data_IF_804427557023
#
_entry.id   IF_804427557023
#
_cell.length_a   1.000
_cell.length_b   1.000
_cell.length_c   1.000
_cell.angle_alpha   90.00
_cell.angle_beta   90.00
_cell.angle_gamma   90.00
#
_symmetry.space_group_name_H-M   'P 1'
#
loop_
_entity.id
_entity.type
_entity.pdbx_description
1 polymer ?
#
# COMPACT_ATOMS: atom_id res chain seq x y z
N UNK A 1 4.81 30.55 -29.58
CA UNK A 1 4.64 31.61 -30.38
C UNK A 1 3.38 32.23 -30.73
N UNK A 2 4.01 33.72 -31.08
CA UNK A 2 2.75 35.10 -30.95
C UNK A 2 2.49 34.94 -32.33
N UNK A 3 3.09 34.33 -33.62
CA UNK A 3 2.88 34.33 -34.96
C UNK A 3 2.05 33.67 -35.30
N UNK A 4 1.38 34.39 -36.64
CA UNK A 4 -0.39 33.51 -37.36
C UNK A 4 0.34 32.58 -38.19
N UNK A 5 -0.35 32.01 -38.72
CA UNK A 5 -0.25 30.59 -39.91
C UNK A 5 0.34 31.19 -40.65
N UNK A 6 -0.10 32.10 -41.14
CA UNK A 6 0.66 33.02 -42.67
C UNK A 6 2.21 33.48 -42.24
N UNK A 7 2.13 33.68 -41.08
CA UNK A 7 3.72 34.42 -41.34
C UNK A 7 5.01 33.13 -41.14
N UNK A 8 4.21 31.99 -40.14
CA UNK A 8 5.19 31.09 -40.34
C UNK A 8 5.43 30.72 -41.90
N UNK A 9 4.18 29.97 -42.63
CA UNK A 9 4.01 29.96 -43.49
C UNK A 9 5.13 30.34 -44.86
N UNK A 10 4.72 32.09 -44.87
CA UNK A 10 5.59 33.25 -45.64
C UNK A 10 7.60 32.51 -45.53
N UNK A 11 7.52 32.55 -44.14
CA UNK A 11 8.96 32.41 -43.81
C UNK A 11 9.62 31.00 -44.63
N UNK A 12 8.52 29.98 -44.36
CA UNK A 12 8.86 28.51 -45.00
C UNK A 12 9.31 28.98 -46.31
N UNK A 13 8.75 29.87 -47.11
CA UNK A 13 8.57 30.54 -48.40
C UNK A 13 9.72 30.84 -48.49
N UNK A 14 10.84 31.53 -47.80
CA UNK A 14 11.87 32.26 -48.20
C UNK A 14 11.55 33.80 -47.78
N UNK A 15 10.38 33.97 -46.61
CA UNK A 15 10.12 35.30 -46.38
C UNK A 15 10.76 35.89 -44.97
N UNK A 16 10.21 37.05 -44.43
CA UNK A 16 10.92 37.24 -43.40
C UNK A 16 10.96 36.20 -41.96
N UNK A 17 11.74 35.99 -41.36
CA UNK A 17 11.78 35.29 -39.88
C UNK A 17 10.92 35.89 -39.28
N UNK A 18 9.73 35.35 -38.69
CA UNK A 18 8.92 35.60 -37.34
C UNK A 18 9.44 36.11 -36.29
N UNK A 19 9.31 36.71 -35.54
CA UNK A 19 9.53 37.09 -34.47
C UNK A 19 9.95 35.94 -33.40
N UNK A 20 11.40 35.00 -32.70
CA UNK A 20 11.49 34.44 -32.17
C UNK A 20 11.42 34.65 -30.58
N UNK A 21 10.93 33.39 -29.92
CA UNK A 21 10.21 33.20 -28.79
C UNK A 21 11.66 33.82 -28.13
N UNK A 22 11.30 33.97 -26.57
CA UNK A 22 12.20 34.26 -25.27
C UNK A 22 12.75 32.90 -25.41
N UNK A 23 12.37 32.17 -25.34
CA UNK A 23 13.34 30.87 -24.96
C UNK A 23 13.64 30.54 -26.71
N UNK A 24 14.00 30.41 -27.48
CA UNK A 24 15.21 30.26 -28.45
C UNK A 24 15.83 31.64 -28.41
N UNK A 25 15.63 32.90 -28.59
CA UNK A 25 16.64 34.22 -28.02
C UNK A 25 17.23 33.91 -26.82
N UNK A 26 16.94 32.94 -25.92
CA UNK A 26 17.92 32.29 -24.88
C UNK A 26 19.27 31.50 -25.36
N UNK A 27 18.83 30.26 -26.20
CA UNK A 27 19.32 29.03 -26.67
C UNK A 27 20.57 30.07 -27.33
N UNK A 28 20.32 30.76 -28.46
CA UNK A 28 20.99 31.32 -29.25
C UNK A 28 22.29 32.02 -28.27
N UNK A 29 21.70 33.31 -27.31
CA UNK A 29 22.65 33.58 -26.65
C UNK A 29 23.75 33.01 -25.57
N UNK A 30 23.03 31.56 -24.93
CA UNK A 30 23.61 30.88 -24.50
C UNK A 30 24.75 30.32 -25.01
N UNK A 31 24.57 29.81 -26.64
CA UNK A 31 25.69 29.67 -27.64
C UNK A 31 26.64 30.64 -28.22
N UNK A 32 26.45 31.80 -27.99
CA UNK A 32 27.16 32.89 -28.52
C UNK A 32 26.88 33.16 -29.49
N UNK A 33 25.83 32.70 -30.41
CA UNK A 33 24.94 33.09 -31.71
C UNK A 33 24.36 34.50 -31.19
N UNK A 34 24.33 35.02 -32.72
CA UNK A 34 23.37 36.43 -33.00
C UNK A 34 22.36 36.28 -33.21
N UNK A 35 21.51 37.43 -33.35
CA UNK A 35 20.20 37.42 -33.90
C UNK A 35 19.95 36.53 -35.11
N UNK A 36 20.83 36.96 -36.00
CA UNK A 36 20.84 36.53 -37.16
C UNK A 36 21.50 34.46 -37.52
N UNK A 37 22.22 34.58 -36.49
CA UNK A 37 22.97 33.20 -36.26
C UNK A 37 22.36 31.92 -36.75
N UNK A 38 22.04 31.21 -37.05
CA UNK A 38 21.50 29.80 -37.38
C UNK A 38 21.78 28.64 -36.46
N UNK A 39 20.19 28.57 -35.71
CA UNK A 39 20.43 26.83 -34.81
C UNK A 39 20.50 25.77 -35.07
N UNK A 40 21.63 25.69 -35.87
CA UNK A 40 21.47 24.15 -36.47
C UNK A 40 22.08 23.42 -35.79
N UNK A 41 21.94 22.09 -36.14
CA UNK A 41 21.91 20.57 -35.14
C UNK A 41 23.63 20.36 -35.36
N UNK A 42 23.90 21.02 -35.65
CA UNK A 42 25.65 21.00 -35.74
C UNK A 42 26.06 22.17 -34.57
N UNK A 43 25.52 22.94 -34.56
CA UNK A 43 26.11 24.23 -33.67
C UNK A 43 25.26 23.64 -32.21
N UNK A 44 24.30 23.21 -32.05
CA UNK A 44 23.81 22.43 -30.89
C UNK A 44 24.78 21.24 -30.10
N UNK A 45 24.96 20.45 -31.40
CA UNK A 45 25.91 19.29 -31.04
C UNK A 45 27.28 19.65 -30.53
N UNK A 46 27.85 20.65 -31.19
CA UNK A 46 29.17 21.24 -30.90
C UNK A 46 28.85 22.36 -29.36
N UNK A 47 27.64 22.89 -28.80
CA UNK A 47 27.30 23.35 -27.73
C UNK A 47 27.45 22.11 -27.14
N UNK A 48 27.11 21.18 -26.28
CA UNK A 48 26.59 20.03 -26.05
C UNK A 48 27.70 19.01 -26.02
N UNK A 49 29.07 18.94 -26.72
CA UNK A 49 30.32 18.69 -25.98
C UNK A 49 30.84 19.33 -25.10
N UNK A 50 30.66 21.17 -25.22
CA UNK A 50 31.56 21.88 -24.03
C UNK A 50 30.38 21.31 -22.72
N UNK A 51 31.16 20.93 -21.62
CA UNK A 51 30.50 20.63 -20.66
C UNK A 51 30.06 21.99 -19.65
N UNK A 52 30.35 23.31 -19.87
CA UNK A 52 29.88 24.23 -19.18
C UNK A 52 28.58 24.58 -19.52
N UNK A 53 28.59 24.51 -21.10
CA UNK A 53 27.28 24.99 -22.11
C UNK A 53 26.49 24.10 -21.89
N UNK A 54 26.49 22.96 -21.92
CA UNK A 54 25.50 21.22 -21.80
C UNK A 54 25.06 21.40 -20.34
N UNK A 55 25.38 21.82 -19.32
CA UNK A 55 25.22 21.62 -17.68
C UNK A 55 24.18 23.40 -18.28
N UNK A 56 24.34 24.53 -19.05
CA UNK A 56 23.20 25.23 -18.59
C UNK A 56 22.39 24.76 -20.00
N UNK A 57 22.59 24.48 -21.14
CA UNK A 57 21.40 23.77 -21.74
C UNK A 57 20.46 22.86 -21.33
N UNK A 58 21.41 21.60 -20.24
CA UNK A 58 20.55 20.64 -19.60
C UNK A 58 19.42 21.03 -18.24
N UNK A 59 19.88 22.50 -18.08
CA UNK A 59 18.89 23.12 -17.09
C UNK A 59 17.58 24.11 -17.53
N UNK A 60 17.87 23.94 -19.08
CA UNK A 60 16.61 24.80 -19.15
C UNK A 60 15.53 24.12 -19.33
N UNK A 61 14.59 24.86 -18.98
CA UNK A 61 12.79 24.28 -19.26
C UNK A 61 12.23 24.61 -19.76
N UNK A 62 11.65 24.12 -20.98
CA UNK A 62 10.43 24.46 -21.82
C UNK A 62 9.06 24.80 -20.57
N UNK A 63 8.86 25.85 -20.91
CA UNK A 63 7.60 26.05 -20.18
C UNK A 63 6.21 25.46 -21.95
N UNK A 64 6.01 24.20 -21.66
CA UNK A 64 5.20 23.87 -22.57
C UNK A 64 4.08 22.85 -21.95
N UNK A 65 3.09 23.05 -21.82
CA UNK A 65 2.35 21.82 -21.32
C UNK A 65 2.43 20.29 -22.50
N UNK A 66 2.68 19.61 -21.62
CA UNK A 66 2.81 17.66 -22.20
C UNK A 66 1.66 17.44 -23.53
N UNK A 67 2.08 16.71 -24.28
CA UNK A 67 1.22 16.11 -25.00
C UNK A 67 0.15 14.98 -24.34
N UNK A 68 0.57 14.93 -23.15
CA UNK A 68 -0.31 14.02 -22.16
C UNK A 68 -1.68 14.62 -21.93
N UNK A 69 -1.92 15.83 -21.88
CA UNK A 69 -2.85 16.40 -21.44
C UNK A 69 -3.32 17.40 -22.65
N UNK A 70 -4.06 17.16 -23.68
CA UNK A 70 -4.30 18.15 -24.62
C UNK A 70 -5.97 18.12 -24.32
N UNK A 71 -6.64 19.15 -23.88
CA UNK A 71 -8.74 19.06 -23.74
C UNK A 71 -8.91 19.64 -24.58
N UNK A 72 -8.62 19.98 -25.68
CA UNK A 72 -9.02 19.75 -27.32
C UNK A 72 -7.58 20.34 -28.12
N UNK A 73 -7.98 19.82 -28.99
CA UNK A 73 -7.15 20.13 -30.26
C UNK A 73 -6.97 21.22 -30.87
N UNK A 74 -8.14 21.71 -31.00
CA UNK A 74 -7.79 22.96 -31.46
C UNK A 74 -7.57 24.04 -30.46
N UNK A 75 -7.53 24.34 -29.13
CA UNK A 75 -7.22 24.74 -28.41
C UNK A 75 -5.60 25.03 -27.86
N UNK A 76 -4.73 23.99 -28.23
CA UNK A 76 -3.28 23.55 -28.35
C UNK A 76 -2.92 23.75 -29.44
N UNK A 77 -3.31 23.40 -30.72
CA UNK A 77 -2.88 22.75 -31.66
C UNK A 77 -2.96 23.51 -32.85
N UNK A 78 -4.52 24.34 -32.60
CA UNK A 78 -5.20 24.62 -34.12
C UNK A 78 -4.63 25.50 -34.83
N UNK A 79 -3.28 26.17 -34.71
CA UNK A 79 -2.50 26.52 -35.61
C UNK A 79 -1.71 25.92 -36.29
N UNK A 80 -1.42 24.64 -36.00
CA UNK A 80 -0.58 23.84 -36.39
C UNK A 80 -1.68 23.19 -37.97
N UNK A 81 -2.97 23.11 -37.27
CA UNK A 81 -4.07 22.88 -38.44
C UNK A 81 -4.12 24.05 -39.29
N UNK A 82 -4.13 25.23 -39.04
CA UNK A 82 -4.31 26.37 -40.13
C UNK A 82 -2.82 26.36 -40.92
N UNK A 83 -1.70 26.18 -40.47
CA UNK A 83 0.05 25.93 -41.37
C UNK A 83 -0.35 25.01 -42.09
N UNK A 84 -0.97 23.92 -41.55
CA UNK A 84 -1.29 22.46 -42.22
C UNK A 84 -2.29 22.66 -43.80
N UNK A 85 -2.96 23.47 -43.77
CA UNK A 85 -4.11 23.88 -44.77
C UNK A 85 -3.21 24.84 -46.21
N UNK A 86 -2.28 25.60 -45.21
CA UNK A 86 -1.73 26.81 -46.56
C UNK A 86 -0.71 25.99 -46.79
N UNK A 87 0.13 24.61 -46.65
CA UNK A 87 1.05 24.00 -47.21
C UNK A 87 0.79 22.68 -48.22
N UNK A 88 -0.95 22.37 -48.18
CA UNK A 88 -1.68 21.62 -48.81
C UNK A 88 -1.48 20.09 -48.34
N UNK A 89 -1.67 19.14 -49.22
CA UNK A 89 -2.66 17.95 -48.96
C UNK A 89 -1.72 17.21 -47.97
N UNK A 90 -0.65 17.21 -48.27
CA UNK A 90 0.60 16.89 -47.42
C UNK A 90 0.06 16.43 -46.02
N UNK A 91 1.09 18.26 -45.68
CA UNK A 91 0.64 18.18 -44.60
C UNK A 91 -0.79 18.19 -43.92
N UNK A 92 -1.84 18.11 -44.18
CA UNK A 92 -2.97 18.37 -43.39
C UNK A 92 -3.01 16.85 -43.40
N UNK A 93 -2.68 15.81 -43.93
CA UNK A 93 -2.53 13.94 -43.37
C UNK A 93 -1.83 13.93 -42.53
N UNK A 94 -0.42 14.70 -42.07
CA UNK A 94 0.58 14.61 -41.55
C UNK A 94 -0.25 15.19 -39.92
N UNK A 95 -0.72 16.20 -39.54
CA UNK A 95 -1.40 16.51 -39.03
C UNK A 95 -2.93 16.18 -38.80
N UNK A 96 -3.15 15.58 -39.37
CA UNK A 96 -4.40 14.21 -39.33
C UNK A 96 -4.25 13.00 -38.51
N UNK A 97 -2.78 12.12 -39.00
CA UNK A 97 -2.38 11.67 -38.42
C UNK A 97 -1.82 11.84 -37.13
N UNK A 98 -1.14 12.61 -36.58
CA UNK A 98 -0.64 13.19 -35.11
C UNK A 98 -1.84 13.55 -34.78
N UNK A 99 -2.63 14.63 -34.83
CA UNK A 99 -4.25 14.43 -33.92
C UNK A 99 -4.43 13.27 -33.50
N UNK A 100 -4.87 11.66 -34.39
CA UNK A 100 -5.22 11.00 -33.89
C UNK A 100 -4.16 10.40 -33.06
N UNK A 101 -2.97 10.31 -33.50
CA UNK A 101 -2.20 9.84 -32.29
C UNK A 101 -2.34 10.23 -30.90
N UNK A 102 -1.96 11.59 -30.64
CA UNK A 102 -1.67 12.70 -29.55
C UNK A 102 -3.61 12.45 -28.30
N UNK A 103 -4.48 12.37 -29.77
CA UNK A 103 -6.11 12.32 -28.90
C UNK A 103 -6.07 11.07 -28.32
N UNK A 104 -5.60 10.03 -28.79
CA UNK A 104 -5.68 8.17 -27.87
C UNK A 104 -4.45 8.41 -27.34
N UNK A 105 -3.25 8.82 -27.17
CA UNK A 105 -2.19 8.84 -26.20
C UNK A 105 -2.52 10.00 -24.61
N UNK A 106 -3.03 10.82 -24.91
CA UNK A 106 -3.46 11.20 -24.20
C UNK A 106 -4.08 11.07 -22.48
N UNK A 107 -3.76 10.84 -21.37
CA UNK A 107 -4.14 10.53 -20.10
C UNK A 107 -3.91 11.44 -19.13
N UNK A 108 -3.97 12.27 -19.06
CA UNK A 108 -3.30 12.90 -17.73
C UNK A 108 -5.02 13.39 -17.36
N UNK A 109 -5.59 14.05 -17.98
CA UNK A 109 -7.06 14.20 -17.43
C UNK A 109 -8.21 13.11 -17.03
N UNK A 110 -7.17 11.66 -16.93
CA UNK A 110 -8.16 10.60 -16.51
C UNK A 110 -7.73 10.11 -15.12
N UNK A 111 -6.40 10.41 -14.98
CA UNK A 111 -5.79 10.17 -14.01
C UNK A 111 -5.52 11.54 -12.78
N UNK A 112 -5.55 12.07 -12.96
CA UNK A 112 -4.89 13.79 -12.59
C UNK A 112 -5.44 14.16 -10.74
N UNK A 113 -6.70 13.70 -10.93
CA UNK A 113 -7.37 13.84 -9.40
C UNK A 113 -6.64 12.53 -8.52
N UNK A 114 -7.26 11.58 -9.22
CA UNK A 114 -6.72 10.36 -8.12
C UNK A 114 -5.56 10.55 -8.02
N UNK A 115 -4.42 10.34 -8.31
CA UNK A 115 -2.55 10.49 -8.14
C UNK A 115 -2.37 11.82 -7.37
N UNK A 116 -3.32 13.02 -7.67
CA UNK A 116 -3.18 14.23 -6.41
C UNK A 116 -2.05 15.25 -7.89
N UNK A 117 -2.48 15.19 -9.00
CA UNK A 117 -1.40 15.75 -9.91
C UNK A 117 -2.55 16.91 -10.17
N UNK A 118 -1.46 18.17 -10.54
CA UNK A 118 -2.38 19.54 -11.09
C UNK A 118 -3.19 19.13 -12.73
N UNK A 119 -4.61 19.48 -12.34
CA UNK A 119 -5.63 19.67 -13.34
C UNK A 119 -4.89 19.84 -14.64
N UNK A 120 -4.67 21.08 -14.36
CA UNK A 120 -4.08 21.52 -15.93
C UNK A 120 -2.56 21.14 -16.82
N UNK A 121 -2.07 20.07 -15.99
CA UNK A 121 -0.75 19.60 -16.22
C UNK A 121 0.06 20.31 -16.42
N UNK A 122 0.43 21.69 -15.53
CA UNK A 122 1.46 22.53 -15.45
C UNK A 122 2.79 22.02 -14.59
N UNK A 123 2.96 20.48 -15.53
CA UNK A 123 4.20 20.17 -15.32
C UNK A 123 5.36 20.19 -16.04
N UNK A 124 6.13 21.05 -15.68
CA UNK A 124 7.77 21.20 -17.00
C UNK A 124 8.73 20.51 -16.92
N UNK A 125 9.23 19.75 -15.38
CA UNK A 125 10.34 19.06 -15.26
C UNK A 125 9.48 17.97 -14.15
N UNK A 126 10.15 17.09 -14.29
CA UNK A 126 10.20 15.61 -13.05
C UNK A 126 11.82 15.52 -12.92
N UNK A 127 12.16 15.10 -11.80
CA UNK A 127 13.44 14.42 -11.50
C UNK A 127 13.55 13.08 -11.80
N UNK A 128 13.87 12.45 -11.98
CA UNK A 128 13.96 10.82 -13.06
C UNK A 128 14.06 10.07 -11.67
N UNK A 129 15.60 10.24 -11.12
CA UNK A 129 15.82 9.28 -9.67
C UNK A 129 14.40 9.67 -8.57
N UNK A 130 14.06 10.85 -8.82
CA UNK A 130 12.72 11.32 -7.92
C UNK A 130 11.39 10.71 -7.92
N UNK A 131 11.08 10.12 -9.10
CA UNK A 131 10.17 9.32 -9.91
C UNK A 131 10.21 7.94 -9.71
N UNK A 132 11.44 7.34 -9.96
CA UNK A 132 11.54 6.20 -9.96
C UNK A 132 11.44 5.84 -8.48
N UNK A 133 12.14 6.22 -7.44
CA UNK A 133 11.80 6.03 -5.73
C UNK A 133 10.68 6.53 -5.77
N UNK A 134 9.97 6.87 -5.97
CA UNK A 134 8.13 7.54 -4.95
C UNK A 134 7.63 6.12 -5.91
N UNK A 135 8.05 5.69 -7.12
CA UNK A 135 7.29 4.34 -7.93
C UNK A 135 7.82 3.26 -6.70
N UNK A 136 9.00 3.05 -6.25
CA UNK A 136 9.29 2.18 -5.93
C UNK A 136 9.41 1.72 -4.63
N UNK A 137 9.04 2.86 -4.09
CA UNK A 137 7.81 3.06 -2.58
C UNK A 137 7.09 2.50 -2.50
N UNK A 138 5.99 2.91 -2.96
CA UNK A 138 4.59 2.67 -3.47
C UNK A 138 4.97 0.95 -3.57
N UNK A 139 5.57 0.11 -4.62
CA UNK A 139 5.60 -1.26 -4.16
C UNK A 139 6.00 -1.83 -2.69
N UNK A 140 6.79 -1.27 -1.94
CA UNK A 140 7.43 -1.94 -0.56
C UNK A 140 6.34 -1.60 0.61
N UNK A 141 5.60 -1.07 0.62
CA UNK A 141 4.53 -0.50 1.70
C UNK A 141 3.45 -1.77 1.16
N UNK A 142 2.93 -1.87 2.71
CA UNK A 142 2.22 -3.10 2.99
C UNK A 142 0.72 -2.71 3.97
N UNK A 143 -0.47 -2.55 3.16
CA UNK A 143 -1.08 -2.55 4.40
C UNK A 143 -1.47 -2.96 5.52
N UNK A 144 -1.63 -2.70 6.56
CA UNK A 144 -1.38 -3.36 8.00
C UNK A 144 -2.55 -4.40 8.16
N UNK A 145 -3.66 -4.14 7.21
CA UNK A 145 -4.73 -5.35 7.38
C UNK A 145 -4.05 -6.50 6.48
N UNK A 146 -2.96 -6.17 5.80
CA UNK A 146 -2.60 -7.29 4.85
C UNK A 146 -1.37 -8.21 5.88
N UNK A 147 -0.80 -7.40 6.81
CA UNK A 147 0.49 -8.15 7.27
C UNK A 147 -0.50 -8.58 9.06
N UNK A 148 -1.17 -7.79 8.98
CA UNK A 148 -1.85 -8.79 10.04
C UNK A 148 -2.59 -10.11 9.76
N UNK A 149 -3.30 -10.37 8.77
CA UNK A 149 -4.06 -11.72 8.16
C UNK A 149 -2.43 -12.39 8.04
N UNK A 150 -1.05 -11.50 7.27
CA UNK A 150 0.02 -12.74 7.74
C UNK A 150 0.55 -13.21 8.96
N UNK A 151 0.09 -12.33 9.69
CA UNK A 151 0.82 -12.86 10.71
C UNK A 151 -0.32 -13.72 11.90
N UNK A 152 -1.50 -13.45 11.72
CA UNK A 152 -2.43 -14.52 12.30
C UNK A 152 -2.18 -15.96 11.34
N UNK A 153 -2.05 -15.86 10.16
CA UNK A 153 -1.57 -17.36 9.36
C UNK A 153 -0.11 -17.81 9.66
N UNK A 154 0.37 -16.91 9.88
CA UNK A 154 2.18 -17.14 10.31
C UNK A 154 1.96 -18.00 11.82
N UNK A 155 1.12 -17.06 12.59
CA UNK A 155 1.30 -17.88 14.16
C UNK A 155 0.66 -18.65 14.28
N UNK A 156 -1.05 -18.56 13.95
CA UNK A 156 -1.91 -20.03 13.78
C UNK A 156 -1.40 -20.98 13.10
N UNK A 157 -0.24 -21.15 11.96
CA UNK A 157 0.38 -22.93 11.53
C UNK A 157 1.19 -23.07 12.39
N UNK A 158 1.40 -22.67 13.67
CA UNK A 158 1.71 -23.62 14.67
C UNK A 158 1.46 -24.45 14.94
N UNK A 159 0.06 -23.91 15.32
CA UNK A 159 -1.07 -25.29 15.73
C UNK A 159 -1.93 -25.64 14.68
N UNK A 160 -1.45 -25.61 13.45
CA UNK A 160 -1.80 -26.33 12.49
C UNK A 160 -2.65 -25.43 11.51
N UNK A 161 -2.66 -24.33 11.23
CA UNK A 161 -4.00 -23.73 10.63
C UNK A 161 -3.46 -23.36 9.32
N UNK A 162 -3.86 -23.69 8.11
CA UNK A 162 -3.05 -22.85 6.68
C UNK A 162 -4.15 -21.90 6.48
N UNK A 163 -4.86 -21.80 6.57
CA UNK A 163 -5.92 -20.91 6.27
C UNK A 163 -6.79 -20.39 7.36
N UNK A 164 -6.99 -18.83 6.97
CA UNK A 164 -8.04 -18.12 7.62
C UNK A 164 -9.47 -18.10 7.36
N UNK A 165 -10.46 -18.79 7.96
CA UNK A 165 -11.72 -19.07 7.69
C UNK A 165 -12.37 -18.05 8.28
N UNK A 166 -12.56 -17.08 7.59
CA UNK A 166 -13.73 -15.72 7.44
C UNK A 166 -15.22 -16.25 7.67
N UNK A 167 -15.90 -17.26 7.26
CA UNK A 167 -16.57 -18.52 7.21
C UNK A 167 -17.46 -18.65 8.53
N UNK A 168 -16.33 -19.53 9.30
CA UNK A 168 -16.35 -20.04 10.31
C UNK A 168 -17.61 -20.03 11.15
N UNK A 169 -18.45 -20.85 10.69
CA UNK A 169 -20.16 -20.54 11.48
C UNK A 169 -20.69 -21.61 12.07
N UNK A 170 -20.93 -21.47 13.66
CA UNK A 170 -21.20 -22.52 14.46
C UNK A 170 -22.27 -22.22 15.16
N UNK A 171 -23.25 -23.33 15.65
CA UNK A 171 -24.66 -22.85 16.02
C UNK A 171 -24.43 -22.87 17.57
N UNK A 172 -25.44 -23.17 18.09
CA UNK A 172 -25.94 -23.05 19.31
C UNK A 172 -26.27 -23.90 20.43
N UNK A 173 -24.94 -24.92 20.34
CA UNK A 173 -24.40 -26.13 20.89
C UNK A 173 -23.98 -26.13 22.40
N UNK A 174 -23.46 -24.98 22.90
CA UNK A 174 -22.83 -24.46 23.93
C UNK A 174 -23.74 -23.26 24.80
N UNK A 175 -24.95 -22.58 24.25
CA UNK A 175 -25.50 -22.05 24.64
C UNK A 175 -25.09 -20.41 24.55
N UNK A 176 -24.39 -20.16 23.51
CA UNK A 176 -23.89 -18.82 23.57
C UNK A 176 -24.60 -18.63 22.31
N UNK A 177 -25.71 -18.84 21.45
CA UNK A 177 -25.79 -18.77 20.23
C UNK A 177 -24.99 -19.02 19.24
N UNK A 178 -25.29 -18.07 17.95
CA UNK A 178 -24.12 -18.48 16.80
C UNK A 178 -22.64 -17.84 17.30
N UNK A 179 -21.60 -18.79 16.75
CA UNK A 179 -20.25 -18.28 16.84
C UNK A 179 -19.83 -17.97 15.38
N UNK A 180 -19.53 -16.86 15.26
CA UNK A 180 -19.22 -16.80 13.96
C UNK A 180 -17.35 -16.46 13.50
N UNK A 181 -16.92 -16.65 12.07
CA UNK A 181 -15.72 -15.68 11.80
C UNK A 181 -14.04 -15.92 12.62
N UNK A 182 -13.03 -15.29 12.44
CA UNK A 182 -11.90 -15.73 12.30
C UNK A 182 -11.53 -15.99 13.92
N UNK A 183 -12.45 -15.68 14.90
CA UNK A 183 -11.78 -15.91 16.63
C UNK A 183 -13.08 -16.81 17.24
N UNK A 184 -14.32 -17.14 16.35
CA UNK A 184 -15.48 -17.61 16.67
C UNK A 184 -16.05 -16.41 18.11
N UNK A 185 -16.03 -15.55 17.26
CA UNK A 185 -17.47 -14.40 18.23
C UNK A 185 -18.76 -14.67 17.76
N UNK A 186 -19.49 -14.94 19.32
CA UNK A 186 -20.18 -15.38 19.40
C UNK A 186 -21.23 -14.13 20.40
N UNK A 187 -22.67 -14.28 20.26
CA UNK A 187 -23.84 -13.60 20.94
C UNK A 187 -23.92 -13.58 22.64
N UNK A 188 -23.60 -14.92 23.08
CA UNK A 188 -23.86 -14.75 24.44
C UNK A 188 -22.28 -14.39 24.99
N UNK A 189 -21.54 -14.50 24.30
CA UNK A 189 -20.22 -13.32 25.50
C UNK A 189 -20.49 -12.37 25.43
N UNK A 190 -21.87 -11.89 23.65
CA UNK A 190 -21.46 -10.32 23.67
C UNK A 190 -20.68 -9.92 22.78
N UNK A 191 -19.85 -10.25 21.96
CA UNK A 191 -18.67 -10.04 21.23
C UNK A 191 -18.76 -10.34 19.83
N UNK A 192 -19.88 -10.83 19.04
CA UNK A 192 -20.29 -11.14 17.94
C UNK A 192 -21.29 -9.67 17.43
N UNK A 193 -21.91 -9.20 18.08
CA UNK A 193 -22.98 -7.96 18.25
C UNK A 193 -22.21 -6.37 17.68
N UNK A 194 -20.55 -6.60 18.71
CA UNK A 194 -20.08 -5.14 17.70
C UNK A 194 -19.15 -5.30 16.78
N UNK A 195 -18.76 -6.67 16.24
CA UNK A 195 -18.00 -7.08 15.24
C UNK A 195 -18.97 -6.71 13.70
N UNK A 196 -20.59 -7.15 13.85
CA UNK A 196 -20.99 -6.73 13.10
C UNK A 196 -21.84 -5.26 13.50
N UNK A 197 -22.25 -4.43 14.21
CA UNK A 197 -22.35 -3.51 14.22
C UNK A 197 -21.16 -2.63 13.01
N UNK A 198 -19.52 -2.85 13.55
CA UNK A 198 -18.63 -2.16 13.19
C UNK A 198 -18.83 -2.13 11.23
N UNK A 199 -19.50 -3.60 10.75
CA UNK A 199 -20.04 -3.34 9.93
C UNK A 199 -20.88 -2.74 9.54
N UNK A 200 -22.33 -2.56 10.23
CA UNK A 200 -22.93 -1.96 9.65
C UNK A 200 -22.63 -0.24 9.35
N UNK A 201 -21.71 0.25 10.73
CA UNK A 201 -21.55 1.51 10.34
C UNK A 201 -20.27 1.66 8.92
N UNK A 202 -19.45 0.66 8.97
CA UNK A 202 -18.79 0.99 7.79
C UNK A 202 -19.42 0.63 6.57
N UNK A 203 -20.51 0.02 5.93
CA UNK A 203 -21.02 -0.25 5.05
C UNK A 203 -22.27 -0.91 5.20
N UNK A 204 -23.49 0.11 5.69
CA UNK A 204 -24.73 0.07 6.12
C UNK A 204 -25.47 -0.88 4.96
N UNK A 205 -25.31 -0.50 3.69
CA UNK A 205 -26.24 -0.72 2.53
C UNK A 205 -25.58 -2.27 2.18
N UNK A 206 -24.56 -2.99 2.26
CA UNK A 206 -23.96 -3.82 1.67
C UNK A 206 -23.78 -4.74 2.96
N UNK A 207 -24.19 -4.19 4.30
CA UNK A 207 -24.67 -5.54 5.33
C UNK A 207 -25.88 -5.72 5.49
N UNK A 208 -26.64 -4.55 5.08
CA UNK A 208 -28.42 -5.26 5.05
C UNK A 208 -28.44 -5.93 3.43
N UNK A 209 -27.98 -5.83 2.45
CA UNK A 209 -27.91 -6.84 1.54
C UNK A 209 -27.68 -8.02 1.64
N UNK A 210 -26.73 -8.48 2.44
CA UNK A 210 -26.95 -9.88 3.35
C UNK A 210 -27.75 -10.80 3.62
N UNK A 211 -28.88 -9.99 4.29
CA UNK A 211 -30.41 -10.74 5.16
C UNK A 211 -30.75 -11.00 3.77
N UNK A 212 -31.32 -12.81 3.85
CA UNK A 212 -32.72 -12.86 2.92
C UNK A 212 -34.08 -12.67 3.64
N UNK A 213 -34.79 -12.85 2.90
CA UNK A 213 -35.93 -12.77 3.64
C UNK A 213 -36.24 -13.75 4.51
N UNK A 214 -37.08 -13.02 5.66
CA UNK A 214 -37.46 -13.96 6.87
C UNK A 214 -36.83 -13.68 8.06
N UNK A 215 -35.14 -13.49 7.53
CA UNK A 215 -34.42 -13.24 8.84
C UNK A 215 -34.35 -11.97 9.85
N UNK A 216 -35.29 -11.20 9.47
CA UNK A 216 -35.57 -9.88 10.41
C UNK A 216 -34.72 -9.06 10.35
N UNK A 217 -33.85 -8.73 9.35
CA UNK A 217 -32.71 -7.80 9.82
C UNK A 217 -32.71 -6.67 10.91
N UNK A 218 -34.09 -5.60 10.38
CA UNK A 218 -34.09 -4.43 11.77
C UNK A 218 -34.28 -5.28 12.94
N UNK A 219 -34.56 -6.52 13.22
CA UNK A 219 -34.71 -6.68 14.62
C UNK A 219 -33.53 -6.91 14.90
N UNK A 220 -32.10 -7.85 14.24
CA UNK A 220 -31.01 -7.37 14.71
C UNK A 220 -30.02 -6.19 14.59
N UNK A 221 -30.34 -5.62 13.70
CA UNK A 221 -29.97 -4.18 13.77
C UNK A 221 -30.07 -3.36 15.02
N UNK A 222 -31.10 -3.23 15.23
CA UNK A 222 -31.67 -2.63 16.52
C UNK A 222 -31.16 -3.37 17.33
N UNK A 223 -31.09 -4.62 18.05
CA UNK A 223 -30.59 -5.25 18.68
C UNK A 223 -29.30 -5.41 19.05
N UNK A 224 -28.35 -4.75 18.04
CA UNK A 224 -26.61 -4.49 17.94
C UNK A 224 -26.60 -3.14 18.21
N UNK A 225 -27.12 -2.21 17.92
CA UNK A 225 -27.07 -0.24 17.92
C UNK A 225 -27.51 -0.44 19.34
N UNK A 226 -28.55 -1.04 20.43
CA UNK A 226 -28.73 -0.60 21.49
C UNK A 226 -27.95 -1.63 22.29
N UNK A 227 -26.88 -2.41 21.39
CA UNK A 227 -26.02 -3.81 22.61
C UNK A 227 -26.89 -4.57 23.40
N UNK A 228 -28.46 -4.74 22.98
CA UNK A 228 -29.08 -5.44 23.23
C UNK A 228 -29.03 -7.47 23.69
N UNK A 229 -27.98 -7.47 23.94
CA UNK A 229 -27.48 -9.05 23.84
C UNK A 229 -28.67 -10.00 24.15
N UNK A 230 -29.87 -9.80 24.84
CA UNK A 230 -30.82 -10.56 25.15
C UNK A 230 -31.80 -10.82 23.36
N UNK A 231 -32.16 -9.59 23.34
CA UNK A 231 -32.09 -9.63 21.84
C UNK A 231 -31.49 -10.23 20.81
N UNK A 232 -30.42 -9.94 20.37
CA UNK A 232 -29.29 -10.47 19.80
C UNK A 232 -29.42 -12.27 20.08
N UNK A 233 -29.44 -12.44 21.09
CA UNK A 233 -29.61 -14.26 21.49
C UNK A 233 -31.11 -14.79 20.99
N UNK A 234 -32.00 -14.05 21.30
CA UNK A 234 -33.33 -14.41 20.77
C UNK A 234 -33.90 -14.29 20.05
N UNK A 235 -33.05 -13.61 19.11
CA UNK A 235 -33.19 -13.24 17.35
C UNK A 235 -33.08 -14.55 16.69
N UNK A 236 -31.42 -14.92 17.15
CA UNK A 236 -30.72 -15.55 16.39
C UNK A 236 -30.87 -17.40 16.64
N UNK A 237 -31.65 -17.19 17.81
CA UNK A 237 -32.27 -18.58 18.47
C UNK A 237 -33.76 -19.21 18.20
N UNK A 238 -34.61 -17.93 17.80
CA UNK A 238 -35.63 -18.39 16.20
C UNK A 238 -35.19 -18.40 14.86
N UNK A 239 -34.30 -17.94 14.71
CA UNK A 239 -33.59 -17.70 13.52
C UNK A 239 -32.96 -19.45 12.96
N UNK A 240 -32.71 -20.14 14.31
CA UNK A 240 -32.01 -21.64 13.59
C UNK A 240 -33.08 -22.16 13.63
N UNK A 241 -34.28 -21.73 14.71
CA UNK A 241 -35.58 -22.59 14.75
C UNK A 241 -36.42 -22.75 13.19
N UNK A 242 -36.36 -21.40 12.97
CA UNK A 242 -37.24 -21.38 11.55
C UNK A 242 -36.72 -21.31 10.71
N UNK A 243 -35.91 -20.99 10.28
CA UNK A 243 -34.94 -20.67 9.12
C UNK A 243 -33.34 -20.84 8.95
N UNK A 244 -33.00 -22.00 9.23
CA UNK A 244 -31.72 -22.39 9.60
C UNK A 244 -30.78 -22.22 7.71
N UNK A 245 -31.54 -22.48 6.71
CA UNK A 245 -30.99 -21.94 5.59
C UNK A 245 -30.55 -20.31 5.61
N UNK A 246 -31.78 -19.46 6.00
CA UNK A 246 -31.55 -17.70 6.19
C UNK A 246 -30.43 -17.28 7.19
N UNK A 247 -30.14 -18.42 7.86
CA UNK A 247 -29.38 -18.13 8.84
C UNK A 247 -27.80 -18.56 8.21
N UNK A 248 -27.66 -19.93 7.67
CA UNK A 248 -26.69 -20.05 6.70
C UNK A 248 -26.12 -18.97 5.36
N UNK A 249 -27.13 -18.72 4.71
CA UNK A 249 -26.77 -17.40 3.97
C UNK A 249 -26.89 -16.47 4.00
N UNK A 250 -26.97 -15.96 5.00
CA UNK A 250 -26.74 -14.69 6.11
C UNK A 250 -25.12 -14.28 6.16
N UNK A 251 -24.77 -15.22 7.16
CA UNK A 251 -23.07 -15.51 7.73
C UNK A 251 -22.48 -16.05 6.29
N UNK A 252 -22.76 -16.85 5.61
CA UNK A 252 -21.70 -16.96 4.97
C UNK A 252 -22.09 -15.25 3.60
N UNK A 253 -23.15 -14.85 3.30
CA UNK A 253 -22.85 -13.57 2.42
C UNK A 253 -21.70 -12.43 3.36
N UNK A 254 -21.93 -12.27 4.62
CA UNK A 254 -21.23 -11.58 5.23
C UNK A 254 -19.93 -11.46 5.33
N UNK A 255 -19.90 -12.70 5.49
CA UNK A 255 -18.10 -13.39 5.55
C UNK A 255 -17.56 -13.61 4.13
N UNK A 256 -18.03 -12.88 2.88
CA UNK A 256 -17.80 -12.87 2.08
C UNK A 256 -17.46 -11.41 1.59
N UNK A 257 -17.78 -10.22 1.93
CA UNK A 257 -17.57 -8.88 2.02
C UNK A 257 -15.86 -8.75 2.54
N UNK A 258 -15.31 -8.02 1.67
CA UNK A 258 -14.16 -8.00 1.54
C UNK A 258 -13.81 -7.01 2.84
N UNK A 259 -14.77 -5.96 3.06
CA UNK A 259 -14.74 -4.63 3.99
C UNK A 259 -14.91 -5.85 5.82
N UNK A 260 -15.82 -6.78 5.81
CA UNK A 260 -15.80 -7.44 6.37
C UNK A 260 -14.97 -8.05 7.16
N UNK A 261 -14.20 -9.06 6.25
CA UNK A 261 -12.81 -9.98 6.17
C UNK A 261 -11.73 -9.03 7.18
N UNK A 262 -11.83 -7.41 6.49
CA UNK A 262 -10.94 -6.62 7.54
C UNK A 262 -10.92 -6.20 8.60
N UNK A 263 -12.68 -6.13 9.22
CA UNK A 263 -12.89 -5.93 9.99
C UNK A 263 -12.71 -6.76 11.06
N UNK A 264 -13.01 -8.21 10.55
CA UNK A 264 -12.55 -9.38 11.56
C UNK A 264 -11.25 -9.63 11.94
N UNK A 265 -10.22 -9.41 10.85
CA UNK A 265 -8.91 -9.13 11.39
C UNK A 265 -8.28 -7.99 12.17
N UNK A 266 -8.85 -6.99 12.48
CA UNK A 266 -8.77 -5.86 13.02
C UNK A 266 -9.30 -5.94 14.40
N UNK A 267 -10.54 -6.73 14.55
CA UNK A 267 -10.98 -7.43 15.81
C UNK A 267 -10.34 -8.27 16.42
N UNK A 268 -10.06 -9.69 15.62
CA UNK A 268 -8.73 -10.67 15.57
C UNK A 268 -7.61 -10.16 16.23
N UNK A 269 -6.98 -9.07 15.79
CA UNK A 269 -5.48 -7.98 15.96
C UNK A 269 -5.06 -7.98 17.75
N UNK A 270 -5.68 -8.69 18.38
CA UNK A 270 -6.02 -8.36 19.98
C UNK A 270 -4.37 -8.04 20.63
N UNK A 271 -3.49 -8.48 20.10
CA UNK A 271 -2.04 -8.31 20.07
C UNK A 271 -1.63 -6.75 19.26
N UNK A 272 -1.87 -6.52 18.51
CA UNK A 272 -1.02 -5.26 17.46
C UNK A 272 -0.65 -4.41 18.81
N UNK A 273 -1.48 -3.76 20.33
CA UNK A 273 -1.36 -3.03 21.04
C UNK A 273 -0.22 -3.16 21.65
N UNK A 274 -0.10 -4.67 21.69
CA UNK A 274 1.09 -5.08 22.28
C UNK A 274 2.49 -5.49 21.42
N UNK A 275 1.98 -4.90 20.10
CA UNK A 275 3.40 -4.82 18.52
C UNK A 275 3.56 -3.57 18.31
N UNK A 276 3.04 -2.55 18.96
CA UNK A 276 3.44 -1.01 18.80
C UNK A 276 4.56 -0.79 19.65
N UNK A 277 3.67 -1.12 21.27
CA UNK A 277 4.99 -1.38 22.45
C UNK A 277 6.07 -1.34 22.41
N UNK A 278 6.25 -3.08 21.37
CA UNK A 278 7.47 -3.75 20.97
C UNK A 278 8.07 -2.69 19.83
N UNK A 279 7.41 -2.41 18.91
CA UNK A 279 7.75 -1.39 18.04
C UNK A 279 8.07 0.14 18.52
N UNK A 280 7.65 0.53 19.59
CA UNK A 280 8.37 2.06 20.25
C UNK A 280 9.31 1.61 21.12
N UNK A 281 9.32 0.65 21.76
CA UNK A 281 10.72 0.69 22.53
C UNK A 281 11.83 0.10 21.69
N UNK A 282 11.46 -0.91 20.35
CA UNK A 282 12.83 -1.05 19.67
C UNK A 282 13.31 0.67 19.05
N UNK A 283 12.19 1.49 18.22
CA UNK A 283 12.51 2.48 18.38
C UNK A 283 13.35 3.68 19.02
N UNK A 284 12.83 3.25 20.53
CA UNK A 284 13.86 3.99 21.44
C UNK A 284 15.38 3.92 21.34
N UNK A 285 15.39 1.73 21.31
CA UNK A 285 16.81 2.08 21.53
C UNK A 285 17.56 2.65 19.91
N UNK A 286 16.84 1.70 18.73
CA UNK A 286 17.66 2.14 17.43
C UNK A 286 16.88 3.05 16.52
N UNK A 287 16.70 4.24 16.64
CA UNK A 287 15.45 4.86 15.95
C UNK A 287 15.74 5.13 14.37
N UNK A 288 17.39 4.45 13.88
CA UNK A 288 18.16 4.37 12.65
C UNK A 288 17.12 3.56 11.82
N UNK A 289 16.95 2.38 12.39
CA UNK A 289 16.87 1.39 12.05
C UNK A 289 15.56 0.75 11.76
N UNK A 290 14.44 1.82 12.80
CA UNK A 290 13.17 1.23 13.16
C UNK A 290 12.13 2.77 12.69
N UNK A 291 12.56 2.94 11.46
CA UNK A 291 12.08 4.49 10.56
C UNK A 291 10.81 3.93 10.06
N UNK A 292 10.98 2.82 9.64
CA UNK A 292 9.92 1.52 8.82
C UNK A 292 10.24 0.48 9.28
N UNK A 293 8.80 -0.17 9.56
CA UNK A 293 8.85 -1.71 9.91
C UNK A 293 8.78 -2.58 9.31
N UNK A 294 9.67 -3.37 8.65
CA UNK A 294 9.79 -4.23 7.90
C UNK A 294 8.25 -5.64 8.30
N UNK A 295 7.66 -5.73 7.37
CA UNK A 295 6.71 -6.89 7.54
C UNK A 295 7.35 -8.34 8.10
N UNK A 296 8.67 -8.67 8.09
CA UNK A 296 9.00 -10.07 8.78
C UNK A 296 8.87 -9.63 10.50
N UNK A 297 9.57 -8.10 10.24
CA UNK A 297 9.64 -7.86 11.92
C UNK A 297 8.49 -7.63 12.63
N UNK A 298 7.14 -7.58 11.87
CA UNK A 298 6.27 -7.27 12.25
C UNK A 298 5.43 -8.39 12.74
N UNK A 299 5.50 -9.66 11.43
CA UNK A 299 4.90 -10.78 11.78
C UNK A 299 6.19 -11.45 13.25
N UNK A 300 6.89 -11.80 13.12
CA UNK A 300 7.48 -12.13 14.46
C UNK A 300 7.34 -11.41 16.21
N UNK A 301 7.14 -10.25 15.69
CA UNK A 301 6.89 -9.50 16.99
C UNK A 301 5.07 -10.09 17.39
N UNK A 302 4.63 -9.87 16.20
CA UNK A 302 2.99 -10.26 16.51
C UNK A 302 2.89 -11.95 17.37
N UNK A 303 3.70 -12.86 16.97
CA UNK A 303 4.35 -14.29 17.12
C UNK A 303 4.70 -14.03 18.88
N UNK A 304 5.69 -13.24 19.14
CA UNK A 304 5.65 -13.01 20.53
C UNK A 304 5.10 -12.35 21.30
N UNK A 305 4.46 -11.54 20.76
CA UNK A 305 3.07 -10.76 22.11
C UNK A 305 2.16 -11.78 22.14
N UNK A 306 1.82 -12.69 21.21
CA UNK A 306 0.77 -14.00 21.43
C UNK A 306 1.57 -14.79 22.45
N UNK A 307 2.43 -15.02 22.16
CA UNK A 307 3.13 -16.43 22.96
C UNK A 307 3.92 -15.55 24.68
N UNK A 308 4.11 -14.44 24.21
CA UNK A 308 4.81 -14.10 25.71
C UNK A 308 4.56 -12.21 25.98
N UNK A 309 3.30 -11.84 25.34
CA UNK A 309 2.67 -10.45 25.87
C UNK A 309 3.80 -9.26 25.80
N UNK A 310 4.55 -9.10 24.42
CA UNK A 310 5.62 -8.69 24.51
C UNK A 310 7.02 -8.83 25.19
N UNK A 311 8.03 -7.37 24.77
CA UNK A 311 9.27 -7.26 25.20
C UNK A 311 9.60 -6.80 26.48
N UNK A 312 8.33 -6.13 26.87
CA UNK A 312 8.46 -5.48 28.18
C UNK A 312 8.48 -6.35 29.22
N UNK A 313 9.17 -7.24 29.68
CA UNK A 313 9.07 -8.33 30.66
C UNK A 313 10.64 -8.30 31.74
N UNK A 314 10.73 -8.25 32.72
CA UNK A 314 12.15 -9.00 33.75
C UNK A 314 13.39 -7.60 32.99
N UNK A 315 14.19 -8.56 32.84
CA UNK A 315 15.33 -8.01 32.74
C UNK A 315 15.62 -7.59 31.13
N UNK A 316 14.72 -8.08 30.05
CA UNK A 316 14.49 -8.56 28.71
C UNK A 316 15.36 -7.00 28.12
N UNK A 317 14.28 -5.86 28.16
CA UNK A 317 14.75 -4.84 27.49
C UNK A 317 15.97 -4.01 27.86
N UNK A 318 16.85 -3.91 29.14
CA UNK A 318 17.91 -4.15 29.49
C UNK A 318 19.20 -4.68 29.02
N UNK A 319 18.80 -5.98 28.55
CA UNK A 319 19.69 -6.80 27.62
C UNK A 319 19.81 -6.86 26.57
N UNK A 320 18.67 -6.03 26.29
CA UNK A 320 18.45 -5.84 24.58
C UNK A 320 19.06 -4.96 24.20
N UNK A 321 19.21 -3.65 24.90
CA UNK A 321 20.36 -2.47 25.09
C UNK A 321 21.71 -2.79 25.60
N UNK A 322 21.91 -3.55 26.33
CA UNK A 322 23.16 -4.30 26.44
C UNK A 322 23.78 -4.79 25.28
N UNK A 323 22.93 -5.82 24.44
CA UNK A 323 23.39 -6.43 23.22
C UNK A 323 23.19 -5.74 22.27
N UNK A 324 22.51 -4.52 22.05
CA UNK A 324 22.68 -3.80 21.03
C UNK A 324 23.94 -2.59 21.05
N UNK A 325 23.99 -2.56 22.21
CA UNK A 325 25.62 -2.00 22.14
C UNK A 325 26.45 -2.46 21.83
N UNK A 326 26.63 -3.85 22.43
CA UNK A 326 27.73 -3.94 22.32
C UNK A 326 28.30 -5.15 20.43
N UNK A 327 26.95 -6.12 19.88
CA UNK A 327 26.77 -6.34 18.77
C UNK A 327 26.75 -5.25 17.84
N UNK A 328 26.05 -3.69 17.88
CA UNK A 328 25.55 -3.07 16.95
C UNK A 328 24.85 -3.17 15.89
N UNK A 329 23.94 -3.71 15.40
CA UNK A 329 22.89 -4.38 14.74
C UNK A 329 23.31 -3.22 13.39
N UNK A 330 23.20 -3.57 12.41
CA UNK A 330 23.41 -2.75 11.17
C UNK A 330 22.05 -2.67 10.35
N UNK A 331 21.16 -3.80 10.63
CA UNK A 331 19.80 -3.89 9.81
C UNK A 331 18.71 -4.20 10.65
N UNK A 332 17.72 -4.29 10.47
CA UNK A 332 16.18 -4.07 11.31
C UNK A 332 16.46 -5.57 11.48
N UNK A 333 16.67 -6.60 10.72
CA UNK A 333 16.26 -7.70 11.42
C UNK A 333 17.42 -8.39 12.00
N UNK A 334 18.72 -7.83 11.91
CA UNK A 334 19.49 -8.21 13.04
C UNK A 334 19.16 -7.97 14.32
N UNK A 335 18.75 -6.57 14.42
CA UNK A 335 18.07 -6.25 15.73
C UNK A 335 16.91 -7.25 16.45
N UNK A 336 16.20 -6.83 15.14
CA UNK A 336 14.82 -8.12 15.67
C UNK A 336 15.18 -9.42 16.31
N UNK A 337 16.79 -10.02 15.83
CA UNK A 337 17.08 -11.44 16.04
C UNK A 337 17.43 -11.22 17.69
N UNK A 338 17.96 -10.22 18.18
CA UNK A 338 18.52 -9.93 19.49
C UNK A 338 17.39 -9.49 20.42
N UNK A 339 16.40 -8.94 20.41
CA UNK A 339 14.98 -8.82 20.48
C UNK A 339 14.40 -10.35 20.73
N UNK A 340 14.01 -11.00 19.73
CA UNK A 340 13.37 -12.42 19.96
C UNK A 340 14.65 -13.17 21.10
N UNK A 341 15.47 -13.04 20.75
CA UNK A 341 16.08 -14.15 21.74
C UNK A 341 16.61 -13.65 23.13
N UNK A 342 16.34 -12.42 23.09
CA UNK A 342 16.53 -11.66 24.67
C UNK A 342 15.10 -12.20 25.24
N UNK A 343 14.06 -11.71 24.63
CA UNK A 343 13.20 -12.30 24.84
C UNK A 343 12.34 -13.67 25.20
N UNK A 344 12.98 -14.42 24.67
CA UNK A 344 12.98 -16.23 24.95
C UNK A 344 13.70 -16.43 25.89
N UNK A 345 14.79 -15.84 26.42
CA UNK A 345 15.94 -16.13 27.05
C UNK A 345 15.01 -15.38 28.81
N UNK A 346 13.88 -15.01 28.84
CA UNK A 346 13.01 -14.82 29.96
C UNK A 346 11.98 -15.43 29.90
N UNK A 347 11.35 -16.85 29.02
CA UNK A 347 10.26 -17.56 29.50
C UNK A 347 11.13 -18.63 30.60
N UNK A 348 9.84 -19.04 31.18
CA UNK A 348 10.74 -20.60 31.92
C UNK A 348 11.10 -21.32 30.88
N UNK A 349 11.85 -22.02 31.00
CA UNK A 349 13.22 -23.18 30.94
C UNK A 349 12.78 -23.72 30.26
N UNK A 350 11.19 -24.22 30.36
CA UNK A 350 10.28 -25.42 29.90
C UNK A 350 9.92 -24.92 28.37
N UNK A 351 9.94 -23.60 28.10
CA UNK A 351 9.35 -23.28 27.01
C UNK A 351 10.13 -22.32 26.27
N UNK A 352 11.34 -22.06 26.76
CA UNK A 352 12.54 -21.00 25.95
C UNK A 352 12.79 -21.27 25.02
N UNK A 353 13.23 -23.10 24.37
CA UNK A 353 13.19 -22.94 23.37
C UNK A 353 12.53 -23.36 22.56
N UNK A 354 11.30 -23.39 23.14
CA UNK A 354 9.21 -23.47 22.00
C UNK A 354 9.88 -21.92 21.30
N UNK A 355 9.51 -20.95 22.14
CA UNK A 355 9.35 -19.86 22.27
C UNK A 355 10.32 -18.81 20.92
N UNK A 356 12.12 -19.65 21.44
CA UNK A 356 12.69 -19.02 20.37
C UNK A 356 12.52 -19.87 18.96
N UNK A 357 12.56 -21.10 19.00
CA UNK A 357 12.17 -22.06 17.97
C UNK A 357 11.18 -21.33 16.56
N UNK A 358 10.10 -21.11 17.14
CA UNK A 358 9.16 -20.09 16.18
C UNK A 358 9.60 -19.00 16.08
N UNK A 359 9.81 -18.33 16.57
CA UNK A 359 10.51 -16.84 15.99
C UNK A 359 11.38 -16.99 15.22
N UNK A 360 12.40 -17.49 15.49
CA UNK A 360 13.61 -17.37 14.65
C UNK A 360 13.25 -18.11 13.44
N UNK A 361 11.95 -19.11 13.36
CA UNK A 361 11.69 -19.53 12.23
C UNK A 361 11.16 -19.11 11.78
N UNK A 362 10.13 -17.70 12.01
CA UNK A 362 9.39 -16.87 11.19
C UNK A 362 11.03 -16.10 10.50
N UNK A 363 11.70 -15.67 11.17
CA UNK A 363 12.87 -14.68 10.72
C UNK A 363 14.07 -15.36 9.51
N UNK A 364 13.79 -16.92 9.64
CA UNK A 364 14.54 -17.09 8.79
C UNK A 364 13.42 -17.91 7.62
N UNK A 365 12.30 -17.63 7.87
CA UNK A 365 11.73 -18.14 6.91
C UNK A 365 11.06 -19.87 6.42
N UNK A 366 12.18 -20.71 7.85
CA UNK A 366 11.79 -22.18 7.61
C UNK A 366 12.15 -22.67 8.90
N UNK A 367 12.03 -23.91 9.45
CA UNK A 367 12.03 -24.42 10.61
C UNK A 367 13.13 -24.38 10.78
N UNK A 368 13.34 -24.15 12.50
CA UNK A 368 14.69 -23.27 13.20
C UNK A 368 14.63 -24.48 14.33
N UNK A 369 15.87 -25.31 14.92
CA UNK A 369 16.31 -25.82 15.27
C UNK A 369 16.81 -24.83 16.90
N UNK A 370 16.10 -24.61 18.23
CA UNK A 370 16.54 -23.80 18.83
C UNK A 370 16.89 -24.89 20.31
N UNK A 371 18.33 -24.62 21.08
CA UNK A 371 18.18 -25.07 22.36
C UNK A 371 18.72 -23.97 23.12
N UNK A 372 17.98 -24.10 24.30
CA UNK A 372 18.04 -23.40 25.58
C UNK A 372 17.53 -23.53 26.94
N UNK A 373 18.19 -23.42 27.99
CA UNK A 373 17.89 -24.29 28.97
C UNK A 373 18.24 -25.75 29.08
N UNK A 374 18.82 -26.63 28.65
CA UNK A 374 19.05 -27.99 28.57
C UNK A 374 17.78 -28.42 27.55
N UNK A 375 16.96 -27.84 27.39
CA UNK A 375 15.93 -27.91 25.82
C UNK A 375 16.12 -27.72 24.82
N UNK A 376 15.35 -28.64 23.88
CA UNK A 376 15.26 -28.30 22.28
C UNK A 376 14.04 -28.29 21.86
N UNK A 377 13.91 -27.54 21.03
CA UNK A 377 12.88 -27.66 20.12
C UNK A 377 13.11 -27.08 18.69
N UNK A 378 11.96 -27.49 17.48
CA UNK A 378 12.19 -27.52 16.07
C UNK A 378 10.57 -26.91 16.02
N UNK A 379 10.31 -26.16 15.79
CA UNK A 379 8.31 -25.74 15.56
C UNK A 379 8.56 -25.78 13.50
N UNK A 380 7.48 -26.61 13.66
CA UNK A 380 7.10 -26.45 11.72
C UNK A 380 6.07 -25.56 11.94
N UNK A 381 5.87 -25.23 10.32
CA UNK A 381 4.96 -24.01 9.99
C UNK A 381 4.70 -24.42 8.68
N UNK A 382 3.38 -24.71 8.09
CA UNK A 382 3.03 -24.51 6.91
C UNK A 382 3.06 -23.50 6.14
N UNK A 383 3.02 -22.38 6.97
CA UNK A 383 2.90 -21.25 5.85
C UNK A 383 4.21 -20.15 5.85
N UNK A 384 5.33 -21.15 6.33
CA UNK A 384 6.48 -20.65 5.80
C UNK A 384 7.06 -19.41 4.17
N UNK A 385 6.05 -20.47 3.55
CA UNK A 385 6.17 -20.42 2.12
C UNK A 385 5.43 -18.86 2.12
N UNK A 386 4.70 -18.14 2.67
CA UNK A 386 4.31 -16.90 2.84
C UNK A 386 5.06 -15.69 2.64
N UNK A 387 6.14 -16.11 3.88
CA UNK A 387 7.19 -14.93 4.36
C UNK A 387 8.32 -14.51 3.30
N UNK A 388 8.23 -15.79 2.17
CA UNK A 388 9.32 -15.21 0.88
C UNK A 388 8.56 -13.86 -0.18
N UNK A 389 7.18 -13.90 0.05
CA UNK A 389 6.79 -12.52 -0.90
C UNK A 389 6.78 -11.48 -0.60
N UNK A 390 7.18 -11.41 0.65
CA UNK A 390 7.65 -10.11 2.14
C UNK A 390 8.76 -9.45 2.10
N UNK A 391 9.69 -9.98 1.32
CA UNK A 391 10.71 -9.76 1.53
C UNK A 391 11.09 -8.25 1.04
N UNK A 392 11.60 -7.44 1.81
CA UNK A 392 12.14 -6.20 1.56
C UNK A 392 10.74 -5.31 1.61
N UNK A 393 9.41 -5.76 2.07
CA UNK A 393 8.43 -4.88 2.59
C UNK A 393 8.29 -4.54 3.65
N UNK A 394 7.72 -2.91 3.76
CA UNK A 394 7.24 -2.34 5.32
C UNK A 394 5.65 -2.45 5.65
N UNK A 395 5.37 -2.44 6.66
CA UNK A 395 4.11 -2.01 6.79
C UNK A 395 3.94 -0.42 6.94
N UNK A 396 2.87 -0.20 5.85
CA UNK A 396 2.22 1.34 6.12
C UNK A 396 1.93 2.19 6.88
N UNK A 397 2.41 3.04 6.92
CA UNK A 397 2.11 4.30 8.03
C UNK A 397 2.75 3.62 9.48
N UNK A 398 3.49 2.74 10.21
CA UNK A 398 3.22 2.55 11.03
C UNK A 398 4.72 2.62 11.28
#
# INVERSE_FOLDING_TARGET
WDGTASAFVDFLRGGQRPEETPFFKHIRQLMGLNNQGELSEENLDAALQNRALAKRLGGLIAYHTSEWHVPSWAGKYGVISEIAVKLGKWAMDNVKAEKNCVMKLRWWGEVAADVGLPEGAKVYHFHPVGMVWNLERKKSCMPLAEVLELALRVSGGYEGRSDLDYHALADDFDGQGTSFGLIQWNFGQGTLGPVLLRMYQTDSNKFSNCFPDGTNYTRLRNAIVNRDRNTQLDWVRKLLQENRIGWRKLFNSIGSIKKFQEIQIQEAAKYHENVRRCIDFMRGVRPELMREINALTYVALYDLCVQQNGLLKGNTTSRIEERTASEDPRDQISFLRICVEERAGTASALWAADALSRRMGIVEGKGYAASLFGKSAERKNSNFGLLKDIDNRYVCDL
#
